data_IF_372694912514
#
_entry.id   IF_372694912514
#
_cell.length_a   1.000
_cell.length_b   1.000
_cell.length_c   1.000
_cell.angle_alpha   90.00
_cell.angle_beta   90.00
_cell.angle_gamma   90.00
#
_symmetry.space_group_name_H-M   'P 1'
#
loop_
_entity.id
_entity.type
_entity.pdbx_description
1 polymer ?
#
# COMPACT_ATOMS: atom_id res chain seq x y z
N UNK A 1 0.07 -1.77 -20.92
CA UNK A 1 -1.20 -1.08 -20.82
C UNK A 1 -1.69 -2.19 -19.82
N UNK A 2 -2.17 -2.95 -19.89
CA UNK A 2 -2.86 -4.26 -19.05
C UNK A 2 -2.37 -3.95 -17.39
N UNK A 3 -0.94 -3.73 -17.61
CA UNK A 3 -0.62 -4.16 -15.81
C UNK A 3 -0.51 -2.53 -15.35
N UNK A 4 -0.14 -1.25 -16.21
CA UNK A 4 -0.60 0.03 -15.66
C UNK A 4 -2.23 -0.03 -14.94
N UNK A 5 -3.20 -0.94 -15.60
CA UNK A 5 -4.29 -0.91 -15.21
C UNK A 5 -4.75 -1.60 -14.29
N UNK A 6 -4.10 -2.49 -14.21
CA UNK A 6 -3.64 -3.26 -12.54
C UNK A 6 -3.52 -2.69 -11.46
N UNK A 7 -2.53 -1.50 -11.38
CA UNK A 7 -1.93 -1.01 -10.50
C UNK A 7 -3.06 0.10 -10.08
N UNK A 8 -3.24 1.14 -11.17
CA UNK A 8 -4.61 1.72 -10.77
C UNK A 8 -5.84 1.43 -10.01
N UNK A 9 -6.38 0.28 -10.49
CA UNK A 9 -7.60 -0.94 -10.19
C UNK A 9 -7.13 -0.88 -8.75
N UNK A 10 -5.82 -1.35 -8.57
CA UNK A 10 -5.50 -1.56 -6.67
C UNK A 10 -5.48 -0.21 -6.22
N UNK A 11 -4.87 0.79 -6.87
CA UNK A 11 -4.66 1.65 -5.86
C UNK A 11 -6.44 2.53 -5.70
N UNK A 12 -7.29 2.21 -7.03
CA UNK A 12 -8.65 2.90 -6.44
C UNK A 12 -9.45 2.02 -5.23
N UNK A 13 -9.27 0.50 -5.63
CA UNK A 13 -9.48 -0.41 -4.44
C UNK A 13 -9.07 -0.02 -2.66
N UNK A 14 -7.28 0.25 -2.69
CA UNK A 14 -7.12 0.15 -1.61
C UNK A 14 -7.51 1.79 -1.07
N UNK A 15 -7.92 2.68 -1.82
CA UNK A 15 -8.34 4.12 -1.58
C UNK A 15 -9.59 4.28 -1.03
N UNK A 16 -10.71 2.49 -1.37
CA UNK A 16 -12.13 2.71 -1.10
C UNK A 16 -12.72 3.76 -2.66
N UNK A 17 -12.03 3.82 -3.39
CA UNK A 17 -13.11 4.44 -4.34
C UNK A 17 -13.77 3.65 -5.76
N UNK A 18 -13.21 2.70 -5.83
CA UNK A 18 -13.88 1.61 -6.94
C UNK A 18 -14.24 0.12 -6.08
N UNK A 19 -14.60 -0.49 -5.72
CA UNK A 19 -14.96 -1.98 -5.63
C UNK A 19 -14.52 -3.21 -6.86
N UNK A 20 -14.20 -3.84 -6.93
CA UNK A 20 -13.67 -5.40 -7.31
C UNK A 20 -15.15 -6.02 -7.25
N UNK A 21 -16.18 -5.70 -6.07
CA UNK A 21 -17.03 -6.89 -6.24
C UNK A 21 -18.04 -5.64 -6.93
N UNK A 22 -18.73 -7.09 -7.80
CA UNK A 22 -19.90 -6.77 -8.36
C UNK A 22 -21.32 -7.31 -7.56
N UNK A 23 -22.59 -6.81 -7.62
CA UNK A 23 -23.57 -7.35 -7.15
C UNK A 23 -24.71 -7.55 -8.28
N UNK A 24 -25.25 -8.62 -8.38
CA UNK A 24 -25.69 -9.30 -9.36
C UNK A 24 -27.44 -9.05 -8.87
N UNK A 25 -28.15 -8.17 -10.00
CA UNK A 25 -29.91 -7.77 -9.72
C UNK A 25 -30.22 -8.54 -10.43
N UNK A 26 -31.67 -8.88 -9.89
CA UNK A 26 -33.06 -9.63 -10.82
C UNK A 26 -33.59 -8.60 -11.52
N UNK A 27 -34.62 -8.36 -12.49
CA UNK A 27 -35.32 -7.79 -13.05
C UNK A 27 -35.91 -6.79 -12.59
N UNK A 28 -36.40 -7.20 -11.27
CA UNK A 28 -36.95 -6.24 -10.43
C UNK A 28 -36.10 -5.36 -9.70
N UNK A 29 -34.92 -5.44 -9.26
CA UNK A 29 -34.03 -4.37 -8.94
C UNK A 29 -33.37 -5.48 -7.64
N UNK A 30 -33.71 -6.27 -7.21
CA UNK A 30 -33.25 -6.90 -6.26
C UNK A 30 -31.91 -7.56 -6.04
N UNK A 31 -31.36 -7.81 -5.12
CA UNK A 31 -29.43 -7.97 -5.04
C UNK A 31 -29.83 -9.63 -5.47
N UNK A 32 -29.38 -10.54 -6.03
CA UNK A 32 -29.80 -12.03 -5.89
C UNK A 32 -28.00 -12.62 -5.45
N UNK A 33 -27.55 -11.51 -6.30
CA UNK A 33 -25.74 -12.46 -5.76
C UNK A 33 -24.84 -11.01 -5.89
N UNK A 34 -23.52 -11.49 -5.41
CA UNK A 34 -22.61 -10.80 -5.40
C UNK A 34 -21.26 -11.21 -5.48
N UNK A 35 -20.24 -11.25 -6.71
CA UNK A 35 -19.09 -12.06 -7.08
C UNK A 35 -17.62 -10.80 -6.95
N UNK A 36 -16.68 -11.25 -6.51
CA UNK A 36 -15.49 -10.52 -7.28
C UNK A 36 -15.08 -10.80 -8.24
N UNK A 37 -14.74 -9.41 -8.69
CA UNK A 37 -14.04 -9.81 -10.27
C UNK A 37 -12.98 -8.57 -10.85
N UNK A 38 -11.89 -8.82 -9.76
CA UNK A 38 -11.02 -7.50 -10.39
C UNK A 38 -10.34 -7.98 -11.75
N UNK A 39 -10.07 -8.54 -12.33
CA UNK A 39 -10.38 -8.54 -13.64
C UNK A 39 -11.02 -8.11 -14.64
N UNK A 40 -12.47 -8.04 -14.34
CA UNK A 40 -13.55 -6.87 -14.95
C UNK A 40 -13.84 -5.41 -14.56
N UNK A 41 -13.13 -5.49 -12.97
CA UNK A 41 -13.07 -3.73 -12.87
C UNK A 41 -12.02 -2.97 -13.10
N UNK A 42 -10.89 -3.76 -13.98
CA UNK A 42 -9.87 -2.98 -14.81
C UNK A 42 -10.35 -2.30 -16.07
N UNK A 43 -11.02 -2.97 -16.44
CA UNK A 43 -11.29 -3.01 -18.32
C UNK A 43 -11.29 -1.54 -18.79
N UNK A 44 -12.51 -0.94 -17.36
CA UNK A 44 -12.97 1.02 -17.90
C UNK A 44 -11.71 0.95 -18.02
N UNK A 45 -10.37 1.33 -16.88
CA UNK A 45 -9.74 1.48 -16.77
C UNK A 45 -8.59 1.55 -17.80
N UNK A 46 -8.40 0.10 -18.51
CA UNK A 46 -7.37 -0.06 -19.50
C UNK A 46 -8.78 0.49 -20.94
N UNK A 47 -9.26 0.39 -20.77
CA UNK A 47 -9.98 1.58 -22.18
C UNK A 47 -9.24 2.51 -22.31
N UNK A 48 -9.41 3.54 -21.52
CA UNK A 48 -9.30 5.02 -20.94
C UNK A 48 -7.65 4.88 -21.55
N UNK A 49 -6.80 3.77 -20.82
CA UNK A 49 -5.27 3.66 -20.93
C UNK A 49 -5.01 3.93 -22.48
N UNK A 50 -5.54 2.93 -22.98
CA UNK A 50 -5.30 2.27 -24.79
C UNK A 50 -5.96 3.72 -25.28
N UNK A 51 -7.26 4.80 -24.88
CA UNK A 51 -7.44 5.83 -25.52
C UNK A 51 -6.00 7.00 -25.55
N UNK A 52 -5.45 6.75 -24.18
CA UNK A 52 -4.49 7.80 -23.99
C UNK A 52 -3.42 7.47 -25.05
N UNK A 53 -2.82 5.96 -25.16
CA UNK A 53 -2.23 5.74 -25.80
C UNK A 53 -2.27 5.65 -26.97
N UNK A 54 -3.46 5.93 -27.67
CA UNK A 54 -3.59 6.41 -28.98
C UNK A 54 -3.00 7.72 -29.13
N UNK A 55 -3.79 8.57 -28.61
CA UNK A 55 -3.26 10.28 -28.52
C UNK A 55 -2.07 10.67 -28.37
N UNK A 56 -1.53 9.84 -27.32
CA UNK A 56 0.37 10.04 -27.52
C UNK A 56 0.87 9.44 -27.89
N UNK A 57 0.52 8.72 -29.03
CA UNK A 57 1.48 7.87 -30.10
C UNK A 57 1.33 8.52 -31.26
N UNK A 58 -0.25 9.51 -31.83
CA UNK A 58 -0.32 10.42 -32.52
C UNK A 58 1.02 12.00 -31.99
N UNK A 59 0.57 12.15 -31.24
CA UNK A 59 1.43 13.42 -30.45
C UNK A 59 3.13 13.05 -30.96
N UNK A 60 3.67 11.64 -30.46
CA UNK A 60 4.76 11.33 -30.73
C UNK A 60 5.22 11.59 -32.13
N UNK A 61 4.00 10.58 -33.11
CA UNK A 61 4.50 11.05 -34.46
C UNK A 61 5.12 12.74 -34.98
N UNK A 62 4.02 13.33 -34.40
CA UNK A 62 3.82 14.86 -34.42
C UNK A 62 5.44 15.45 -34.03
N UNK A 63 5.89 15.11 -32.73
CA UNK A 63 7.06 15.62 -32.29
C UNK A 63 7.86 15.01 -32.75
N UNK A 64 8.10 14.15 -33.58
CA UNK A 64 9.21 13.40 -34.94
C UNK A 64 9.03 14.29 -35.83
N UNK A 65 7.77 14.40 -36.29
CA UNK A 65 7.77 15.91 -37.26
C UNK A 65 8.19 17.05 -37.08
N UNK A 66 7.97 17.88 -36.14
CA UNK A 66 8.70 19.08 -35.33
C UNK A 66 10.05 19.00 -35.70
N UNK A 67 10.98 17.82 -35.12
CA UNK A 67 12.34 18.01 -34.91
C UNK A 67 13.10 17.45 -36.58
N UNK A 68 12.23 17.04 -37.24
CA UNK A 68 13.13 16.56 -38.54
C UNK A 68 11.92 16.51 -39.51
N UNK A 69 11.07 16.73 -39.60
CA UNK A 69 9.96 16.71 -40.66
C UNK A 69 9.38 15.52 -40.91
N UNK A 70 9.54 14.81 -42.49
CA UNK A 70 8.83 13.63 -42.70
C UNK A 70 10.45 12.53 -42.23
N UNK A 71 11.28 12.85 -42.00
CA UNK A 71 12.65 11.84 -41.80
C UNK A 71 12.07 11.31 -40.45
N UNK A 72 11.87 12.36 -39.42
CA UNK A 72 11.61 12.53 -37.98
C UNK A 72 10.45 11.66 -37.99
N UNK A 73 9.21 11.89 -38.36
CA UNK A 73 8.04 11.27 -38.25
C UNK A 73 8.06 9.58 -38.84
N UNK A 74 8.68 9.55 -39.91
CA UNK A 74 9.23 8.06 -39.88
C UNK A 74 10.13 7.28 -39.22
N UNK A 75 11.17 7.72 -38.28
CA UNK A 75 11.76 7.26 -37.10
C UNK A 75 10.63 7.06 -36.29
N UNK A 76 10.30 8.26 -35.83
CA UNK A 76 9.15 7.84 -34.80
C UNK A 76 7.92 6.66 -34.61
N UNK A 77 7.87 6.55 -35.83
CA UNK A 77 6.80 5.47 -36.48
C UNK A 77 7.20 4.12 -36.52
N UNK A 78 8.51 3.89 -36.68
CA UNK A 78 9.27 3.40 -36.70
C UNK A 78 9.78 2.12 -35.32
N UNK A 79 9.97 3.63 -34.73
CA UNK A 79 10.24 3.02 -33.00
C UNK A 79 8.73 2.58 -32.82
N UNK A 80 8.12 2.86 -32.54
CA UNK A 80 6.49 2.68 -32.41
C UNK A 80 6.00 1.59 -32.55
N UNK A 81 6.35 0.81 -34.29
CA UNK A 81 5.73 -0.28 -34.57
C UNK A 81 7.44 -1.49 -34.31
N UNK A 82 8.30 -1.08 -34.09
CA UNK A 82 9.16 -2.31 -33.97
C UNK A 82 9.08 -2.88 -32.20
N UNK A 83 8.44 -2.29 -31.60
CA UNK A 83 8.33 -3.72 -30.41
C UNK A 83 7.06 -4.80 -31.19
N UNK A 84 6.15 -4.14 -31.87
CA UNK A 84 5.34 -5.39 -32.14
C UNK A 84 5.81 -6.30 -33.38
N UNK A 85 6.43 -5.84 -34.21
CA UNK A 85 6.79 -6.28 -35.17
C UNK A 85 7.96 -7.15 -34.06
N UNK A 86 8.27 -7.06 -33.22
CA UNK A 86 9.66 -8.59 -32.63
C UNK A 86 8.94 -8.80 -32.18
N UNK A 87 7.66 -8.78 -31.71
CA UNK A 87 6.40 -9.83 -30.94
C UNK A 87 5.98 -10.88 -31.86
N UNK A 88 5.74 -10.07 -32.86
CA UNK A 88 5.72 -11.33 -34.14
C UNK A 88 6.65 -12.22 -34.94
N UNK A 89 7.49 -11.63 -34.13
CA UNK A 89 9.03 -12.71 -34.90
C UNK A 89 9.04 -13.61 -33.75
N UNK A 90 8.91 -13.42 -32.55
CA UNK A 90 9.74 -14.24 -31.78
C UNK A 90 10.72 -13.58 -30.74
N UNK A 91 11.09 -12.90 -31.07
CA UNK A 91 12.34 -12.24 -31.09
C UNK A 91 12.00 -11.02 -29.28
N UNK A 92 10.93 -11.08 -29.00
CA UNK A 92 10.33 -10.58 -27.85
C UNK A 92 10.05 -11.53 -26.57
N UNK A 93 10.15 -10.74 -25.16
CA UNK A 93 9.99 -11.94 -24.04
C UNK A 93 8.33 -11.74 -23.63
N UNK A 94 7.52 -12.57 -23.72
CA UNK A 94 6.66 -12.62 -22.89
C UNK A 94 6.03 -12.69 -21.54
N UNK A 95 6.87 -11.01 -21.61
CA UNK A 95 6.07 -10.54 -20.13
C UNK A 95 4.72 -10.94 -19.58
N UNK A 96 4.67 -11.42 -18.85
CA UNK A 96 3.18 -11.24 -17.74
C UNK A 96 3.48 -9.77 -17.25
N UNK A 97 2.49 -8.83 -17.92
CA UNK A 97 1.80 -7.65 -17.13
C UNK A 97 1.26 -7.66 -16.02
N UNK A 98 0.34 -8.60 -15.58
CA UNK A 98 -0.39 -9.30 -14.44
C UNK A 98 0.30 -9.17 -13.49
N UNK A 99 -0.57 -8.22 -12.08
CA UNK A 99 0.29 -8.23 -10.82
C UNK A 99 0.51 -9.95 -10.05
N UNK A 100 1.13 -10.25 -9.71
CA UNK A 100 1.50 -11.63 -9.08
C UNK A 100 0.46 -11.78 -8.02
N UNK A 101 0.26 -11.22 -7.46
CA UNK A 101 -1.27 -10.89 -6.27
C UNK A 101 -1.86 -9.49 -6.11
N UNK A 102 -3.05 -9.91 -5.95
CA UNK A 102 -4.03 -8.91 -6.19
C UNK A 102 -4.76 -8.53 -5.06
N UNK A 103 -4.34 -7.64 -4.01
CA UNK A 103 -5.89 -7.31 -2.71
C UNK A 103 -6.96 -6.94 -2.87
N UNK A 104 -7.71 -7.51 -2.72
CA UNK A 104 -9.36 -6.91 -2.55
C UNK A 104 -9.22 -6.15 -1.17
N UNK A 105 -9.96 -4.99 -0.70
CA UNK A 105 -9.93 -4.41 -0.35
C UNK A 105 -8.83 -4.15 1.47
N UNK A 106 -7.55 -4.38 0.78
CA UNK A 106 -6.48 -4.41 1.91
C UNK A 106 -5.33 -2.96 0.71
N UNK A 107 -5.16 -2.25 2.22
CA UNK A 107 -4.22 -1.43 2.04
C UNK A 107 -2.69 -1.14 1.94
N UNK A 108 -2.07 -1.18 1.45
CA UNK A 108 -0.67 -0.44 1.55
C UNK A 108 0.22 -1.82 -0.13
N UNK A 109 -0.37 -2.19 -0.95
CA UNK A 109 0.22 -2.73 -2.04
C UNK A 109 -0.42 -2.09 -2.88
N UNK A 110 1.03 -1.50 -4.51
CA UNK A 110 0.65 -0.70 -5.29
C UNK A 110 0.48 -1.31 -6.59
N UNK A 111 0.34 -2.46 -6.53
CA UNK A 111 0.07 -3.41 -7.92
C UNK A 111 1.75 -3.66 -8.11
N UNK A 112 2.36 -3.72 -9.78
CA UNK A 112 3.20 -4.88 -9.74
C UNK A 112 4.50 -3.54 -10.56
N UNK A 113 5.74 -4.20 -9.99
CA UNK A 113 7.16 -2.84 -10.40
C UNK A 113 6.63 -2.72 -11.91
N UNK A 114 6.20 -3.60 -12.33
CA UNK A 114 6.14 -3.30 -14.23
C UNK A 114 5.11 -2.73 -14.87
N UNK A 115 3.93 -3.09 -14.14
CA UNK A 115 2.67 -2.17 -14.16
C UNK A 115 2.83 -0.69 -13.88
N UNK A 116 3.70 -0.23 -12.87
CA UNK A 116 4.15 1.13 -12.41
C UNK A 116 5.15 2.01 -13.57
N UNK A 117 6.38 1.31 -13.99
CA UNK A 117 6.77 0.83 -15.28
C UNK A 117 6.75 1.51 -16.49
N UNK A 118 4.88 1.05 -16.54
CA UNK A 118 4.03 1.37 -17.97
C UNK A 118 3.84 2.67 -17.60
N UNK A 119 3.20 3.18 -16.48
CA UNK A 119 2.59 4.61 -16.27
C UNK A 119 3.58 5.54 -15.98
N UNK A 120 5.01 5.22 -15.63
CA UNK A 120 5.70 6.49 -15.48
C UNK A 120 6.32 6.54 -17.14
N UNK A 121 6.50 5.45 -17.65
CA UNK A 121 6.68 5.77 -19.33
C UNK A 121 5.80 6.33 -20.07
N UNK A 122 4.42 5.89 -19.91
CA UNK A 122 3.41 7.06 -20.33
C UNK A 122 3.74 8.48 -20.28
N UNK A 123 3.48 8.46 -18.31
CA UNK A 123 4.02 10.02 -18.53
C UNK A 123 5.13 10.90 -19.21
N UNK A 124 6.12 9.91 -18.66
CA UNK A 124 7.55 10.85 -19.65
C UNK A 124 7.34 10.83 -21.18
N UNK A 125 7.30 10.03 -21.80
CA UNK A 125 6.68 10.32 -23.44
C UNK A 125 5.63 11.06 -23.43
N UNK A 126 4.20 11.74 -22.39
CA UNK A 126 3.25 12.57 -22.72
C UNK A 126 4.35 13.82 -22.25
N UNK A 127 5.10 13.96 -21.03
CA UNK A 127 5.89 15.20 -20.85
C UNK A 127 6.56 15.79 -21.87
N UNK A 128 7.46 14.95 -22.37
CA UNK A 128 8.59 15.15 -23.93
C UNK A 128 7.70 15.64 -24.44
N UNK A 129 6.64 14.91 -25.26
CA UNK A 129 5.78 15.29 -26.39
C UNK A 129 4.70 16.58 -26.18
N UNK A 130 4.55 17.07 -25.14
CA UNK A 130 3.76 17.82 -24.60
C UNK A 130 4.43 19.20 -24.90
N UNK A 131 5.87 19.27 -24.11
CA UNK A 131 6.83 20.40 -23.98
C UNK A 131 7.41 20.48 -25.47
N UNK A 132 7.89 19.64 -26.36
CA UNK A 132 8.05 19.69 -28.34
C UNK A 132 7.09 20.47 -29.00
N UNK A 133 6.07 20.11 -28.43
CA UNK A 133 4.69 20.58 -28.95
C UNK A 133 4.40 22.28 -28.57
N UNK A 134 4.60 22.51 -26.81
CA UNK A 134 4.38 23.91 -26.98
C UNK A 134 5.32 24.72 -27.15
N UNK A 135 6.66 24.25 -26.94
CA UNK A 135 7.91 25.48 -27.78
C UNK A 135 7.65 25.29 -29.06
N UNK A 136 7.22 24.25 -29.91
CA UNK A 136 6.97 24.89 -31.60
C UNK A 136 5.97 25.27 -31.52
N UNK A 137 4.83 25.38 -31.23
CA UNK A 137 3.39 26.53 -31.11
C UNK A 137 3.67 28.05 -30.47
N UNK A 138 4.44 28.07 -29.54
CA UNK A 138 4.53 29.26 -29.11
C UNK A 138 6.07 29.68 -28.92
N UNK A 139 6.06 31.44 -29.04
CA UNK A 139 7.49 31.80 -29.32
C UNK A 139 7.56 31.96 -27.85
N UNK A 140 7.74 30.96 -27.42
CA UNK A 140 8.99 30.93 -26.28
C UNK A 140 10.30 30.82 -26.21
N UNK A 141 11.06 32.01 -25.52
CA UNK A 141 12.59 32.49 -25.39
C UNK A 141 13.13 32.06 -24.79
N UNK A 142 14.01 31.67 -24.35
CA UNK A 142 15.20 31.04 -23.27
C UNK A 142 14.63 31.22 -21.86
N UNK A 143 13.55 32.10 -21.38
CA UNK A 143 13.44 32.38 -20.27
C UNK A 143 12.31 31.08 -19.80
N UNK A 144 12.15 30.36 -20.61
CA UNK A 144 10.83 28.74 -20.71
C UNK A 144 11.78 27.66 -19.80
N UNK A 145 12.87 27.71 -20.47
CA UNK A 145 14.07 26.44 -19.41
C UNK A 145 14.25 27.02 -17.97
N UNK A 146 14.15 28.45 -17.66
CA UNK A 146 14.63 29.02 -16.41
C UNK A 146 12.99 28.63 -15.18
N UNK A 147 12.21 29.10 -16.00
CA UNK A 147 10.98 28.24 -15.68
C UNK A 147 10.65 27.36 -15.29
N UNK A 148 11.04 26.41 -16.10
CA UNK A 148 10.99 25.29 -15.82
C UNK A 148 11.52 24.26 -14.99
N UNK A 149 13.07 25.02 -14.67
CA UNK A 149 13.83 24.63 -13.41
C UNK A 149 13.33 24.62 -12.51
N UNK A 150 12.72 25.58 -11.89
CA UNK A 150 11.51 25.98 -10.71
C UNK A 150 10.73 24.72 -10.38
N UNK A 151 10.36 23.99 -11.33
CA UNK A 151 9.08 23.31 -11.62
C UNK A 151 10.00 21.94 -11.19
N UNK A 152 10.98 21.44 -12.31
CA UNK A 152 12.13 20.58 -11.81
C UNK A 152 12.54 19.98 -10.61
N UNK A 153 13.08 21.67 -9.88
CA UNK A 153 13.89 21.70 -8.46
C UNK A 153 12.58 21.18 -7.30
N UNK A 154 11.03 21.90 -7.41
CA UNK A 154 10.03 21.55 -6.64
C UNK A 154 9.75 20.33 -6.62
N UNK A 155 9.98 19.35 -8.01
CA UNK A 155 9.53 18.05 -8.19
C UNK A 155 11.03 17.33 -7.71
N UNK A 156 11.81 17.51 -7.48
CA UNK A 156 13.37 16.86 -7.01
C UNK A 156 12.99 16.89 -5.38
N UNK A 157 12.36 17.91 -4.73
CA UNK A 157 12.56 18.53 -3.94
C UNK A 157 11.35 16.97 -2.79
N UNK A 158 10.11 17.47 -3.69
CA UNK A 158 9.11 16.36 -3.14
C UNK A 158 9.30 15.21 -3.42
N UNK A 159 10.63 14.48 -4.07
CA UNK A 159 11.10 13.24 -4.27
C UNK A 159 11.54 13.17 -2.87
N UNK A 160 12.27 13.86 -2.58
CA UNK A 160 13.19 13.70 -0.71
C UNK A 160 11.83 13.47 0.01
N UNK A 161 11.27 14.30 0.16
CA UNK A 161 9.98 14.70 1.28
C UNK A 161 9.60 13.08 0.87
N UNK A 162 8.96 12.36 0.04
CA UNK A 162 8.48 10.88 0.29
C UNK A 162 9.45 9.76 0.10
N UNK A 163 10.71 10.03 0.22
CA UNK A 163 11.64 9.38 0.34
C UNK A 163 11.53 9.29 2.07
N UNK A 164 12.03 10.44 2.49
CA UNK A 164 11.75 10.43 4.08
C UNK A 164 10.49 9.77 4.96
N UNK A 165 9.53 10.48 4.32
CA UNK A 165 7.76 9.57 4.60
C UNK A 165 8.22 8.10 4.56
N UNK A 166 8.89 7.65 3.18
CA UNK A 166 8.69 5.92 2.99
C UNK A 166 9.32 5.58 4.05
N UNK A 167 10.84 6.13 4.59
CA UNK A 167 11.85 5.29 5.56
C UNK A 167 11.60 5.59 6.62
N UNK A 168 9.49 6.88 7.03
CA UNK A 168 9.32 6.56 8.57
C UNK A 168 8.16 5.78 8.36
N UNK A 169 7.71 5.79 7.44
CA UNK A 169 6.02 4.44 7.43
C UNK A 169 6.90 2.87 7.45
N UNK A 170 8.03 2.60 6.79
CA UNK A 170 8.91 1.50 7.09
C UNK A 170 9.33 1.35 8.53
N UNK A 171 9.83 2.07 9.49
CA UNK A 171 9.61 2.42 10.68
C UNK A 171 8.71 2.08 11.65
N UNK A 172 7.48 2.64 11.50
CA UNK A 172 6.12 2.09 12.08
C UNK A 172 6.01 0.45 12.13
N UNK A 173 6.14 0.03 10.77
CA UNK A 173 6.05 -1.43 10.15
C UNK A 173 7.22 -2.31 11.40
N UNK A 174 8.58 -1.91 11.54
CA UNK A 174 9.00 -2.74 12.06
C UNK A 174 9.05 -2.46 13.54
N UNK A 175 8.73 -1.61 13.76
CA UNK A 175 8.18 -0.96 15.80
C UNK A 175 7.06 -1.83 16.14
N UNK A 176 5.74 -2.20 14.75
CA UNK A 176 5.06 -3.24 15.27
C UNK A 176 5.60 -4.61 15.93
N UNK A 177 6.43 -5.27 14.34
CA UNK A 177 6.84 -6.17 14.60
C UNK A 177 7.77 -6.34 15.84
N UNK A 178 8.59 -5.50 16.37
CA UNK A 178 9.33 -5.47 17.46
C UNK A 178 8.47 -5.43 18.84
N UNK A 179 7.62 -4.57 18.92
CA UNK A 179 6.57 -4.82 20.05
C UNK A 179 5.74 -5.81 20.25
N UNK A 180 5.60 -6.71 18.79
CA UNK A 180 4.96 -7.90 18.49
C UNK A 180 6.18 -9.01 19.35
N UNK A 181 6.64 -9.12 18.64
CA UNK A 181 8.08 -10.24 19.39
C UNK A 181 7.92 -9.78 20.60
N UNK A 182 8.40 -8.93 21.55
CA UNK A 182 8.45 -8.52 22.78
C UNK A 182 7.04 -9.03 23.58
N UNK A 183 5.94 -8.75 22.92
CA UNK A 183 4.50 -9.63 23.93
C UNK A 183 4.77 -10.76 23.65
N UNK A 184 5.11 -11.40 22.50
CA UNK A 184 4.94 -13.24 22.29
C UNK A 184 6.21 -13.79 22.81
N UNK A 185 7.45 -12.82 23.07
CA UNK A 185 8.37 -13.30 24.01
C UNK A 185 7.93 -13.23 25.57
N UNK A 186 7.38 -12.24 26.48
CA UNK A 186 6.76 -11.60 27.68
C UNK A 186 5.79 -12.77 28.12
N UNK A 187 4.93 -12.95 27.13
CA UNK A 187 3.95 -13.96 27.38
C UNK A 187 4.27 -15.44 27.28
N UNK A 188 5.60 -15.92 26.68
CA UNK A 188 6.14 -16.96 26.89
C UNK A 188 6.85 -17.06 28.16
N UNK A 189 7.48 -15.89 28.59
CA UNK A 189 7.90 -15.86 30.11
C UNK A 189 7.44 -15.85 30.89
N UNK A 190 6.27 -15.11 31.13
CA UNK A 190 5.39 -15.50 32.05
C UNK A 190 4.56 -17.20 32.38
N UNK A 191 4.72 -17.41 31.10
CA UNK A 191 3.75 -18.82 30.79
C UNK A 191 4.72 -19.84 31.67
N UNK A 192 5.77 -19.91 31.33
CA UNK A 192 6.99 -21.07 31.86
C UNK A 192 6.98 -20.21 33.41
N UNK A 193 6.69 -19.09 33.98
CA UNK A 193 6.82 -19.12 35.10
C UNK A 193 5.60 -19.44 35.85
N UNK A 194 4.51 -19.51 35.40
CA UNK A 194 2.92 -19.93 35.81
C UNK A 194 2.92 -21.07 35.79
N UNK A 195 3.31 -21.84 34.82
CA UNK A 195 3.62 -23.67 35.33
C UNK A 195 4.68 -24.06 36.22
N UNK A 196 5.98 -23.36 36.24
CA UNK A 196 6.14 -23.87 37.56
C UNK A 196 5.60 -23.62 38.95
N UNK A 197 5.53 -22.45 39.14
CA UNK A 197 4.55 -21.93 40.13
C UNK A 197 3.01 -23.30 40.17
N UNK A 198 2.36 -23.72 39.52
CA UNK A 198 1.28 -24.70 39.54
C UNK A 198 1.87 -26.28 39.87
N UNK A 199 3.26 -26.26 39.35
CA UNK A 199 3.99 -27.51 39.50
C UNK A 199 4.19 -27.12 41.60
N UNK A 200 4.24 -25.95 41.79
CA UNK A 200 4.93 -26.17 43.26
C UNK A 200 3.82 -25.50 44.36
N UNK A 201 2.58 -25.16 43.49
CA UNK A 201 1.15 -25.59 44.22
C UNK A 201 0.93 -27.26 44.48
N UNK A 202 1.35 -27.55 42.86
CA UNK A 202 0.72 -29.03 43.30
C UNK A 202 1.90 -30.08 44.28
N UNK A 203 2.75 -29.41 44.53
CA UNK A 203 3.46 -30.54 45.29
C UNK A 203 3.11 -29.93 46.94
N UNK A 204 2.37 -28.75 47.04
CA UNK A 204 2.38 -28.28 48.50
C UNK A 204 1.22 -28.29 48.81
N UNK A 205 0.59 -29.26 48.16
CA UNK A 205 -1.14 -29.67 48.84
C UNK A 205 -1.84 -27.61 48.50
N UNK A 206 -1.36 -26.63 48.32
CA UNK A 206 -1.42 -25.84 47.56
C UNK A 206 -2.94 -24.99 46.83
N UNK A 207 -2.90 -26.41 46.10
CA UNK A 207 -4.52 -26.32 44.80
C UNK A 207 -5.66 -25.40 44.91
N UNK A 208 -6.19 -25.39 46.48
CA UNK A 208 -7.07 -24.32 46.26
C UNK A 208 -6.81 -23.03 46.71
N UNK A 209 -5.61 -22.57 46.85
CA UNK A 209 -5.67 -20.84 46.77
C UNK A 209 -6.10 -20.32 45.09
N UNK A 210 -5.55 -19.22 45.42
CA UNK A 210 -6.42 -18.25 44.30
C UNK A 210 -5.35 -17.95 43.42
N UNK A 211 -4.05 -18.01 44.32
CA UNK A 211 -2.70 -17.76 43.04
C UNK A 211 -2.44 -19.12 42.12
N UNK A 212 -2.85 -20.33 42.90
CA UNK A 212 -2.69 -21.44 42.45
C UNK A 212 -3.75 -21.74 41.16
N UNK A 213 -4.69 -21.54 41.80
CA UNK A 213 -5.80 -21.87 40.50
C UNK A 213 -5.44 -20.75 39.78
N UNK A 214 -5.20 -19.69 39.35
CA UNK A 214 -5.19 -18.71 38.63
C UNK A 214 -3.72 -18.69 37.32
N UNK A 215 -3.05 -19.38 38.41
CA UNK A 215 -2.05 -19.91 37.72
C UNK A 215 -1.87 -21.06 36.51
N UNK A 216 -3.12 -22.12 36.85
CA UNK A 216 -3.56 -22.96 36.02
C UNK A 216 -4.17 -22.66 34.69
N UNK A 217 -5.36 -21.32 35.48
CA UNK A 217 -6.00 -21.05 34.42
C UNK A 217 -5.26 -20.22 33.24
N UNK A 218 -4.41 -19.36 33.66
CA UNK A 218 -3.76 -18.24 32.76
C UNK A 218 -2.96 -18.90 31.74
N UNK A 219 -2.55 -19.78 31.88
CA UNK A 219 -1.61 -20.71 30.76
C UNK A 219 -1.76 -20.82 29.44
N UNK A 220 -3.21 -20.69 29.42
CA UNK A 220 -4.10 -20.67 27.40
C UNK A 220 -3.98 -19.86 27.37
N UNK A 221 -4.00 -18.65 28.05
CA UNK A 221 -4.48 -17.46 27.57
C UNK A 221 -2.67 -16.66 27.29
N UNK A 222 -1.97 -16.93 27.76
CA UNK A 222 -0.37 -16.58 27.89
C UNK A 222 0.08 -17.49 26.47
N UNK A 223 -0.30 -18.57 26.40
CA UNK A 223 0.37 -19.57 25.11
C UNK A 223 -0.66 -18.80 24.11
N UNK A 224 -1.77 -18.50 23.89
CA UNK A 224 -2.43 -17.56 22.87
C UNK A 224 -1.80 -16.23 22.61
N UNK A 225 -1.36 -15.43 23.70
CA UNK A 225 -0.26 -14.36 23.44
C UNK A 225 0.60 -14.64 22.80
N UNK A 226 1.58 -15.66 23.28
CA UNK A 226 2.58 -16.01 22.64
C UNK A 226 2.88 -15.97 21.00
N UNK A 227 1.64 -16.65 20.38
CA UNK A 227 1.94 -17.06 18.78
C UNK A 227 0.68 -16.13 18.60
N UNK A 228 -0.15 -15.16 19.26
CA UNK A 228 -1.13 -14.28 18.15
C UNK A 228 -0.24 -13.71 17.16
N UNK A 229 -0.81 -12.89 16.51
CA UNK A 229 -0.67 -11.88 15.04
C UNK A 229 -0.41 -10.70 16.26
N UNK A 230 -0.30 -9.62 16.06
CA UNK A 230 -0.21 -8.03 16.39
C UNK A 230 -1.97 -7.52 16.27
N UNK A 231 -2.35 -7.96 15.19
CA UNK A 231 -3.58 -7.44 14.78
C UNK A 231 -4.55 -8.35 16.21
N UNK A 232 -4.62 -9.58 16.18
CA UNK A 232 -5.61 -10.81 17.28
C UNK A 232 -5.40 -10.08 18.51
N UNK A 233 -4.11 -10.15 18.64
CA UNK A 233 -3.62 -9.52 20.12
C UNK A 233 -4.20 -8.15 20.55
N UNK A 234 -4.26 -7.33 19.53
CA UNK A 234 -4.90 -6.10 20.19
C UNK A 234 -6.37 -6.00 20.46
N UNK A 235 -7.30 -7.08 19.68
CA UNK A 235 -8.43 -7.55 19.86
C UNK A 235 -8.72 -8.48 21.36
N UNK A 236 -7.72 -9.35 21.35
CA UNK A 236 -7.67 -10.29 22.52
C UNK A 236 -7.37 -9.77 23.89
N UNK A 237 -5.82 -9.13 23.47
CA UNK A 237 -5.05 -8.85 24.61
C UNK A 237 -5.58 -8.15 25.83
N UNK A 238 -5.21 -7.84 27.07
CA UNK A 238 -5.57 -7.27 28.21
C UNK A 238 -6.01 -5.67 28.09
N UNK A 239 -7.18 -5.07 28.40
CA UNK A 239 -7.33 -3.75 28.51
C UNK A 239 -6.84 -3.25 29.70
N UNK A 240 -7.26 -3.81 30.80
CA UNK A 240 -6.66 -3.29 32.04
C UNK A 240 -5.84 -4.86 33.09
N UNK A 241 -5.24 -4.89 34.01
CA UNK A 241 -4.37 -5.26 34.75
C UNK A 241 -4.94 -6.72 35.29
N UNK A 242 -6.45 -6.07 35.78
CA UNK A 242 -7.68 -7.33 36.03
C UNK A 242 -8.03 -7.88 34.87
N UNK A 243 -7.90 -7.99 33.52
CA UNK A 243 -8.29 -8.96 32.71
C UNK A 243 -7.27 -10.12 32.42
N UNK A 244 -6.26 -9.93 33.19
CA UNK A 244 -5.15 -11.34 32.87
C UNK A 244 -5.26 -12.25 34.45
N UNK A 245 -6.29 -11.43 35.40
CA UNK A 245 -6.41 -12.14 36.58
C UNK A 245 -7.83 -13.15 36.41
N UNK A 246 -8.24 -13.58 36.33
CA UNK A 246 -9.24 -14.50 35.93
C UNK A 246 -8.98 -16.23 35.94
N UNK A 247 -10.33 -16.99 36.36
CA UNK A 247 -9.86 -18.14 37.28
C UNK A 247 -11.10 -18.28 36.05
N UNK A 248 -10.49 -19.87 35.49
CA UNK A 248 -12.07 -20.24 34.77
C UNK A 248 -12.83 -19.57 33.59
N UNK A 249 -11.98 -18.96 33.27
CA UNK A 249 -13.28 -17.77 32.24
C UNK A 249 -13.83 -16.24 33.24
N UNK A 250 -13.91 -16.84 34.47
CA UNK A 250 -14.44 -15.93 35.29
C UNK A 250 -13.81 -14.85 36.06
N UNK A 251 -14.18 -13.42 35.93
CA UNK A 251 -13.63 -12.41 36.53
C UNK A 251 -13.61 -12.30 37.81
N UNK A 252 -12.51 -12.34 38.47
CA UNK A 252 -12.51 -11.66 40.08
C UNK A 252 -13.04 -10.40 40.25
N UNK A 253 -13.57 -10.54 41.60
CA UNK A 253 -13.60 -8.93 42.07
C UNK A 253 -12.68 -8.43 42.50
N UNK A 254 -12.26 -7.35 43.32
CA UNK A 254 -11.12 -6.47 43.09
C UNK A 254 -10.32 -7.17 44.20
N UNK A 255 -11.38 -7.51 45.29
CA UNK A 255 -10.25 -7.86 46.85
C UNK A 255 -9.88 -8.95 46.49
N UNK A 256 -10.15 -10.16 45.96
CA UNK A 256 -9.94 -10.97 45.44
C UNK A 256 -8.66 -11.55 44.30
N UNK A 257 -8.56 -9.99 43.20
CA UNK A 257 -7.02 -9.67 42.40
C UNK A 257 -6.26 -9.55 43.78
N UNK A 258 -6.46 -8.91 44.71
CA UNK A 258 -5.71 -8.84 45.63
C UNK A 258 -5.11 -9.26 46.69
N UNK A 259 -5.87 -10.12 46.83
CA UNK A 259 -5.71 -11.81 47.87
C UNK A 259 -4.72 -11.81 47.23
N UNK A 260 -5.25 -12.79 45.75
CA UNK A 260 -4.29 -13.30 44.74
C UNK A 260 -2.85 -12.86 44.64
N UNK A 261 -2.63 -11.50 44.41
CA UNK A 261 -1.02 -10.71 44.32
C UNK A 261 -0.59 -10.44 45.19
N UNK A 262 -1.22 -10.46 46.76
CA UNK A 262 -0.61 -10.28 47.85
C UNK A 262 0.03 -11.91 47.89
N UNK A 263 -0.72 -13.33 47.48
CA UNK A 263 -0.26 -14.73 47.68
C UNK A 263 0.91 -14.95 46.61
N UNK A 264 1.16 -14.35 45.64
CA UNK A 264 1.86 -14.20 44.81
C UNK A 264 3.57 -13.26 45.19
N UNK A 265 3.05 -12.46 45.93
CA UNK A 265 4.48 -11.66 46.67
C UNK A 265 4.75 -12.20 47.68
N UNK A 266 3.98 -13.13 48.54
CA UNK A 266 4.31 -13.62 49.74
C UNK A 266 5.17 -14.84 49.00
N UNK A 267 4.80 -15.31 47.94
CA UNK A 267 5.49 -16.77 47.66
C UNK A 267 6.91 -16.16 46.96
N UNK A 268 6.81 -15.35 46.38
CA UNK A 268 8.35 -14.50 45.57
C UNK A 268 9.40 -14.32 47.00
N UNK A 269 8.48 -13.45 48.07
CA UNK A 269 9.38 -13.19 48.67
C UNK A 269 10.32 -14.45 49.49
N UNK A 270 9.22 -15.64 49.99
CA UNK A 270 10.22 -16.73 50.53
C UNK A 270 10.49 -17.28 49.34
N UNK A 271 10.74 -17.57 48.11
CA UNK A 271 11.63 -18.59 47.37
C UNK A 271 12.59 -17.40 46.90
N UNK A 272 12.76 -16.08 46.68
CA UNK A 272 13.59 -14.92 46.64
C UNK A 272 13.95 -14.06 47.26
N UNK A 273 13.99 -14.17 48.38
CA UNK A 273 14.31 -13.63 49.88
C UNK A 273 15.25 -11.90 49.57
N UNK A 274 14.87 -10.91 49.48
CA UNK A 274 15.60 -8.96 49.26
C UNK A 274 15.72 -9.75 50.60
N UNK A 275 17.52 -9.43 51.52
CA UNK A 275 17.62 -9.00 52.72
C UNK A 275 17.92 -7.52 52.72
N UNK A 276 16.90 -6.54 53.33
CA UNK A 276 17.38 -4.91 53.54
C UNK A 276 18.39 -5.00 54.44
N UNK A 277 20.16 -4.42 54.17
CA UNK A 277 20.98 -4.27 54.93
C UNK A 277 20.98 -2.56 55.53
N UNK A 278 20.35 -2.00 54.98
CA UNK A 278 19.96 -0.68 55.29
C UNK A 278 18.75 0.41 54.44
N UNK A 279 18.57 0.71 55.12
CA UNK A 279 17.16 1.79 53.99
C UNK A 279 17.69 1.79 52.78
N UNK A 280 18.97 1.96 52.21
CA UNK A 280 19.21 2.33 51.15
C UNK A 280 20.23 1.40 50.20
N UNK A 281 20.34 0.10 51.03
CA UNK A 281 21.30 -1.29 50.70
C UNK A 281 20.42 -2.43 50.92
N UNK A 282 20.36 -2.83 49.66
CA UNK A 282 19.44 -4.08 49.55
C UNK A 282 20.51 -5.57 48.81
N UNK A 283 20.39 -6.65 49.54
CA UNK A 283 21.09 -7.24 49.08
C UNK A 283 20.40 -8.63 48.29
N UNK A 284 20.52 -8.25 47.55
CA UNK A 284 19.29 -9.02 46.25
C UNK A 284 19.36 -10.77 45.92
N UNK A 285 18.94 -11.95 46.15
CA UNK A 285 19.36 -13.30 46.12
C UNK A 285 20.09 -13.68 44.70
N UNK A 286 20.92 -15.17 44.96
CA UNK A 286 22.30 -15.20 43.93
C UNK A 286 20.67 -15.88 42.66
N UNK A 287 21.16 -15.24 41.75
CA UNK A 287 20.07 -15.61 40.45
C UNK A 287 20.58 -17.42 40.31
N UNK A 288 19.53 -17.91 40.05
CA UNK A 288 19.35 -19.49 40.05
C UNK A 288 18.05 -19.64 39.16
N UNK A 289 17.52 -20.78 38.84
CA UNK A 289 16.61 -20.98 37.93
C UNK A 289 15.59 -20.61 38.01
N UNK A 290 15.38 -20.58 39.41
CA UNK A 290 13.63 -19.85 40.37
C UNK A 290 14.05 -18.44 40.71
N UNK A 291 15.03 -18.01 40.83
CA UNK A 291 15.07 -16.27 40.93
C UNK A 291 15.88 -15.66 39.85
N UNK A 292 15.40 -15.46 38.72
CA UNK A 292 15.80 -14.22 37.94
C UNK A 292 15.28 -12.92 37.65
N UNK A 293 16.42 -11.73 37.62
CA UNK A 293 15.88 -10.44 37.27
C UNK A 293 15.07 -10.58 36.00
N UNK A 294 13.99 -10.13 35.78
CA UNK A 294 12.86 -10.17 34.56
C UNK A 294 13.43 -9.24 33.98
N UNK A 295 13.92 -9.30 32.30
CA UNK A 295 14.23 -8.83 31.22
C UNK A 295 13.53 -7.31 31.29
N UNK A 296 14.37 -6.35 31.19
CA UNK A 296 13.67 -5.27 31.13
C UNK A 296 12.51 -4.22 29.74
N UNK A 297 13.03 -5.06 29.28
CA UNK A 297 11.73 -5.08 28.19
C UNK A 297 10.70 -6.17 28.44
N UNK A 298 10.05 -6.79 29.57
CA UNK A 298 8.97 -7.31 29.83
C UNK A 298 8.68 -6.59 31.26
N UNK A 299 9.45 -6.14 31.64
CA UNK A 299 9.12 -4.82 32.39
C UNK A 299 9.14 -3.35 32.25
N UNK A 300 8.48 -3.09 31.37
CA UNK A 300 8.39 -1.31 30.50
C UNK A 300 7.77 -0.70 31.30
N UNK A 301 6.74 -1.78 32.23
CA UNK A 301 5.67 -0.38 32.65
C UNK A 301 5.79 -0.61 34.12
N UNK A 302 5.43 -0.04 34.66
CA UNK A 302 4.93 -0.12 36.15
C UNK A 302 3.42 -0.91 36.25
N UNK A 303 3.76 -1.76 37.44
CA UNK A 303 2.19 -2.36 38.18
C UNK A 303 1.29 -1.45 38.74
N UNK A 304 -0.07 -0.98 38.92
CA UNK A 304 -0.82 -0.55 39.70
C UNK A 304 -0.77 -1.03 41.54
N UNK A 305 -1.06 0.30 42.21
CA UNK A 305 -0.89 -0.29 43.54
C UNK A 305 -1.41 -1.55 44.33
N UNK A 306 -0.54 -2.03 45.04
CA UNK A 306 -0.93 -3.35 45.63
C UNK A 306 -1.56 -2.87 46.85
N UNK A 307 -2.42 -2.70 47.48
CA UNK A 307 -2.89 -2.32 49.17
C UNK A 307 -2.69 -0.93 49.13
N UNK A 308 -2.57 -0.12 48.46
CA UNK A 308 -2.01 1.15 48.25
C UNK A 308 -0.52 1.03 48.71
N UNK A 309 -0.18 0.35 48.62
CA UNK A 309 1.56 0.12 48.28
C UNK A 309 1.89 0.77 46.78
N UNK A 310 2.90 0.83 46.93
CA UNK A 310 3.99 1.12 45.67
C UNK A 310 4.93 0.05 46.01
N UNK A 311 4.50 -0.78 44.40
CA UNK A 311 5.06 -2.00 44.43
C UNK A 311 5.87 -1.96 43.14
N UNK A 312 6.48 -0.49 42.62
CA UNK A 312 7.28 -0.48 41.56
C UNK A 312 8.57 -0.95 41.58
N UNK A 313 9.50 -0.78 42.80
CA UNK A 313 10.55 -0.76 43.17
C UNK A 313 10.54 -2.29 43.12
N UNK A 314 9.78 -2.63 43.71
CA UNK A 314 9.64 -4.53 44.09
C UNK A 314 9.59 -5.64 42.60
N UNK A 315 8.81 -4.70 42.03
CA UNK A 315 8.56 -5.52 40.60
C UNK A 315 9.66 -5.64 39.38
N UNK A 316 10.45 -5.13 40.00
CA UNK A 316 12.07 -4.92 39.46
C UNK A 316 13.20 -6.12 40.06
N UNK A 317 13.47 -6.36 41.23
CA UNK A 317 13.88 -7.44 41.96
C UNK A 317 13.86 -8.84 40.99
N UNK A 318 15.22 -9.50 41.42
CA UNK A 318 14.78 -10.89 41.28
C UNK A 318 13.40 -11.68 41.19
N UNK A 319 12.66 -12.07 40.86
CA UNK A 319 11.32 -12.77 41.24
C UNK A 319 11.19 -14.16 40.77
N UNK A 320 10.33 -15.07 41.55
CA UNK A 320 10.05 -16.38 40.98
C UNK A 320 9.27 -16.47 39.93
N UNK A 321 7.86 -15.55 39.90
CA UNK A 321 6.89 -15.06 39.44
C UNK A 321 6.67 -13.63 39.58
N UNK A 322 7.23 -13.48 38.08
CA UNK A 322 7.02 -11.95 37.86
C UNK A 322 5.58 -11.25 37.29
N UNK A 323 4.54 -11.48 37.91
CA UNK A 323 2.95 -11.16 37.53
C UNK A 323 3.34 -10.04 37.83
N UNK A 324 3.38 -8.65 38.44
CA UNK A 324 3.26 -7.68 38.50
C UNK A 324 3.49 -6.67 37.32
N UNK A 325 4.85 -7.15 36.90
CA UNK A 325 5.34 -6.30 35.34
C UNK A 325 4.90 -6.51 34.33
N UNK A 326 4.99 -7.89 34.02
CA UNK A 326 4.70 -8.27 32.93
C UNK A 326 3.44 -8.29 32.66
N UNK A 327 2.61 -8.46 33.45
CA UNK A 327 1.08 -8.05 33.59
C UNK A 327 1.21 -6.95 32.91
N UNK A 328 1.30 -5.83 33.59
CA UNK A 328 1.18 -4.22 33.41
C UNK A 328 1.79 -3.88 32.06
N UNK A 329 2.45 -4.72 31.33
CA UNK A 329 3.55 -4.45 30.56
C UNK A 329 2.95 -5.08 29.30
N UNK A 330 2.11 -6.39 29.39
CA UNK A 330 1.11 -6.86 28.16
C UNK A 330 -0.08 -5.66 28.13
N UNK A 331 -0.56 -5.20 28.90
CA UNK A 331 -1.80 -4.32 28.90
C UNK A 331 -0.93 -3.02 28.09
N UNK A 332 0.15 -2.21 28.62
CA UNK A 332 0.99 -1.01 27.89
C UNK A 332 1.41 -1.60 26.61
N UNK A 333 1.86 -2.65 26.00
CA UNK A 333 2.31 -3.37 25.20
C UNK A 333 0.82 -3.76 23.96
N UNK A 334 -0.44 -3.66 24.88
CA UNK A 334 -1.93 -4.46 23.59
C UNK A 334 -1.69 -2.19 23.32
N UNK A 335 -1.69 -1.34 23.78
CA UNK A 335 -2.24 0.52 23.94
C UNK A 335 -1.24 0.30 22.82
N UNK A 336 0.17 0.07 22.98
CA UNK A 336 1.40 0.55 21.78
C UNK A 336 1.06 0.06 20.40
N UNK A 337 0.76 -1.37 20.10
CA UNK A 337 0.19 -2.21 19.30
C UNK A 337 -0.82 -1.47 18.40
N UNK A 338 -1.80 -1.37 19.14
CA UNK A 338 -2.55 -0.75 18.48
C UNK A 338 -2.69 0.82 18.06
N UNK A 339 -1.87 1.73 18.38
CA UNK A 339 -1.31 2.93 18.33
C UNK A 339 -0.83 2.76 16.76
N UNK A 340 0.52 1.73 16.76
CA UNK A 340 0.81 1.49 15.77
C UNK A 340 0.35 0.94 14.40
N UNK A 341 -0.86 -0.01 14.56
CA UNK A 341 -1.36 -0.60 13.79
C UNK A 341 -2.06 0.38 13.00
N UNK A 342 -2.88 1.54 14.01
CA UNK A 342 -3.69 2.62 13.35
C UNK A 342 -2.57 3.54 11.95
N UNK A 343 -1.57 3.78 12.71
CA UNK A 343 -0.38 4.55 11.99
C UNK A 343 0.07 3.80 10.79
N UNK A 344 0.29 2.23 11.08
CA UNK A 344 0.61 1.14 10.01
C UNK A 344 -0.25 1.40 9.05
N UNK A 345 -1.84 1.16 9.33
CA UNK A 345 -2.58 1.42 8.78
C UNK A 345 -2.99 2.77 7.43
N UNK A 346 -2.78 4.26 8.48
CA UNK A 346 -3.05 5.08 7.62
C UNK A 346 -1.77 5.31 6.63
N UNK A 347 -0.74 4.63 6.81
CA UNK A 347 0.79 4.18 6.32
C UNK A 347 0.46 4.17 4.96
N UNK A 348 -0.27 2.65 5.29
CA UNK A 348 -0.27 1.73 3.67
C UNK A 348 -1.41 2.32 3.07
N UNK A 349 -2.52 3.71 3.47
CA UNK A 349 -3.63 4.31 2.70
C UNK A 349 -2.71 5.31 1.88
N UNK A 350 -2.19 6.23 2.61
CA UNK A 350 -1.71 7.26 1.91
C UNK A 350 -0.73 6.51 0.86
N UNK A 351 -0.04 5.43 0.90
CA UNK A 351 1.05 5.16 0.29
C UNK A 351 0.20 4.92 -1.51
N UNK A 352 -1.24 4.96 -1.58
CA UNK A 352 -1.64 4.48 -3.11
C UNK A 352 -2.03 6.38 -3.10
N UNK A 353 -1.69 7.29 -2.64
CA UNK A 353 -1.54 8.24 -3.46
C UNK A 353 -0.56 9.00 -4.04
N UNK A 354 0.28 8.09 -4.32
CA UNK A 354 1.70 8.01 -4.70
C UNK A 354 2.26 7.25 -6.76
N UNK A 355 1.30 6.98 -6.50
CA UNK A 355 1.33 6.89 -8.31
C UNK A 355 1.24 7.58 -8.71
N UNK A 356 0.08 8.51 -8.38
CA UNK A 356 -0.28 10.24 -8.99
C UNK A 356 1.34 11.25 -9.50
N UNK A 357 1.63 10.79 -7.66
CA UNK A 357 3.33 11.77 -7.88
C UNK A 357 4.12 10.76 -8.68
N UNK A 358 4.37 9.59 -8.83
CA UNK A 358 5.57 9.29 -10.06
C UNK A 358 5.05 9.58 -10.91
N UNK A 359 3.91 9.38 -11.44
CA UNK A 359 3.29 9.67 -12.83
C UNK A 359 3.63 11.13 -13.09
N UNK A 360 3.07 12.22 -12.45
CA UNK A 360 3.38 13.45 -12.55
C UNK A 360 4.49 13.77 -12.79
N UNK A 361 5.84 13.45 -11.78
CA UNK A 361 6.93 13.42 -11.54
C UNK A 361 7.65 13.05 -12.75
N UNK A 362 7.36 12.18 -13.75
CA UNK A 362 7.49 11.47 -15.02
C UNK A 362 7.22 12.34 -16.36
N UNK A 363 6.32 13.09 -15.89
CA UNK A 363 5.56 13.99 -16.93
C UNK A 363 6.60 15.32 -17.11
N UNK A 364 6.95 16.03 -15.75
CA UNK A 364 8.09 16.66 -15.66
C UNK A 364 9.36 16.18 -15.90
N UNK A 365 10.04 15.02 -15.70
CA UNK A 365 11.49 14.25 -16.18
C UNK A 365 10.96 15.11 -17.96
N UNK A 366 9.94 14.12 -18.40
CA UNK A 366 9.98 14.30 -19.82
C UNK A 366 10.08 15.37 -20.43
N UNK A 367 9.32 16.24 -19.74
CA UNK A 367 9.45 17.85 -20.02
C UNK A 367 11.12 18.76 -20.14
N UNK A 368 11.21 18.33 -19.02
CA UNK A 368 13.04 18.24 -19.06
C UNK A 368 14.40 18.04 -20.05
N UNK A 369 14.00 16.42 -20.04
CA UNK A 369 14.62 16.03 -21.69
C UNK A 369 14.25 16.80 -22.90
N UNK A 370 12.87 17.07 -23.25
CA UNK A 370 12.24 17.86 -24.40
C UNK A 370 12.67 19.11 -23.82
N UNK A 371 13.09 19.79 -22.74
CA UNK A 371 14.36 21.39 -23.34
C UNK A 371 15.32 20.92 -23.95
N UNK A 372 16.06 20.13 -23.35
CA UNK A 372 17.37 19.82 -23.85
C UNK A 372 17.61 18.85 -25.22
N UNK A 373 16.62 18.28 -25.73
CA UNK A 373 15.98 17.86 -27.14
C UNK A 373 15.79 19.20 -28.14
N UNK A 374 14.74 20.20 -27.44
CA UNK A 374 14.98 21.24 -28.42
C UNK A 374 16.05 21.87 -28.23
N UNK A 375 16.42 21.96 -27.14
CA UNK A 375 18.23 22.88 -27.70
C UNK A 375 19.27 22.35 -28.53
N UNK A 376 19.33 20.82 -28.50
CA UNK A 376 20.35 19.88 -29.47
C UNK A 376 19.76 20.22 -31.17
N UNK A 377 18.11 19.92 -31.14
CA UNK A 377 17.80 20.35 -32.41
C UNK A 377 17.55 21.33 -33.02
N UNK A 378 18.25 22.88 -32.11
CA UNK A 378 18.11 24.26 -32.47
C UNK A 378 16.61 24.56 -32.80
N UNK A 379 15.91 24.60 -31.89
CA UNK A 379 14.35 24.68 -32.27
C UNK A 379 14.35 25.71 -31.91
N UNK A 380 14.79 26.69 -30.58
CA UNK A 380 14.58 27.81 -30.51
C UNK A 380 15.12 29.02 -31.80
N UNK A 381 16.44 28.38 -32.65
CA UNK A 381 16.98 29.04 -34.12
C UNK A 381 15.90 29.04 -35.15
N UNK A 382 14.97 28.70 -35.02
CA UNK A 382 14.34 28.45 -36.11
C UNK A 382 13.84 29.80 -36.64
N UNK A 383 13.58 30.02 -38.15
CA UNK A 383 12.57 31.35 -38.87
C UNK A 383 11.39 31.09 -38.45
N UNK A 384 10.57 32.06 -38.62
CA UNK A 384 9.59 32.47 -38.60
C UNK A 384 8.26 31.03 -39.32
N UNK A 385 8.84 31.09 -40.66
CA UNK A 385 8.19 30.35 -41.47
C UNK A 385 8.45 28.98 -41.28
N UNK A 386 9.76 28.45 -40.03
CA UNK A 386 9.86 27.13 -39.91
C UNK A 386 8.91 26.68 -38.70
N UNK A 387 8.44 27.78 -37.91
CA UNK A 387 7.69 27.35 -36.63
C UNK A 387 6.58 26.87 -36.84
N UNK A 388 5.64 26.67 -35.48
CA UNK A 388 4.46 25.94 -35.57
C UNK A 388 3.89 24.79 -36.68
N UNK A 389 4.86 23.71 -37.10
CA UNK A 389 5.06 22.68 -38.20
C UNK A 389 4.37 21.82 -37.58
N UNK A 390 3.93 21.62 -35.93
CA UNK A 390 2.78 20.68 -35.82
C UNK A 390 1.34 20.80 -36.16
N UNK A 391 0.81 22.42 -36.17
CA UNK A 391 0.00 23.11 -36.27
C UNK A 391 -0.12 22.75 -37.59
N UNK A 392 0.60 23.32 -38.69
CA UNK A 392 0.46 22.64 -40.38
C UNK A 392 0.48 21.29 -40.72
N UNK A 393 1.18 20.35 -39.93
CA UNK A 393 0.90 18.93 -40.09
C UNK A 393 -0.86 18.32 -39.57
N UNK A 394 -1.07 18.87 -38.60
CA UNK A 394 -2.11 18.31 -38.19
C UNK A 394 -3.28 19.40 -38.65
N UNK A 395 -3.23 20.08 -39.49
CA UNK A 395 -4.51 20.83 -40.59
C UNK A 395 -3.98 20.01 -41.62
N UNK A 396 -2.68 19.50 -42.24
CA UNK A 396 -2.41 18.70 -43.34
C UNK A 396 -3.35 17.12 -43.31
N UNK A 397 -2.88 17.26 -42.18
CA UNK A 397 -3.88 15.47 -41.35
C UNK A 397 -5.38 15.22 -41.91
N UNK A 398 -5.45 16.46 -40.92
CA UNK A 398 -7.27 16.98 -40.88
C UNK A 398 -7.80 17.08 -42.35
N UNK A 399 -7.41 17.79 -42.99
CA UNK A 399 -7.85 17.87 -44.33
C UNK A 399 -7.56 16.38 -45.53
N UNK A 400 -6.70 15.89 -44.93
CA UNK A 400 -6.81 14.58 -45.77
C UNK A 400 -7.16 13.20 -44.99
N UNK A 401 -7.30 13.15 -44.21
CA UNK A 401 -8.56 12.26 -43.25
C UNK A 401 -9.87 12.76 -43.96
N UNK A 402 -10.06 14.43 -43.73
CA UNK A 402 -11.28 14.74 -44.51
C UNK A 402 -12.01 14.08 -45.51
N UNK A 403 -10.66 14.35 -46.08
CA UNK A 403 -10.63 13.98 -47.58
C UNK A 403 -11.17 12.88 -48.44
N UNK A 404 -10.45 11.74 -47.55
CA UNK A 404 -10.62 10.38 -47.60
C UNK A 404 -12.27 9.72 -46.76
N UNK A 405 -12.31 10.50 -45.39
CA UNK A 405 -13.87 10.85 -45.41
C UNK A 405 -14.99 10.79 -46.26
N UNK A 406 -14.89 11.51 -47.28
CA UNK A 406 -16.00 12.01 -48.16
C UNK A 406 -15.47 10.77 -49.26
N UNK A 407 -14.15 10.66 -49.63
CA UNK A 407 -14.52 9.38 -50.62
C UNK A 407 -15.11 8.02 -50.26
N UNK A 408 -15.30 7.66 -48.63
CA UNK A 408 -15.83 6.48 -48.17
C UNK A 408 -17.02 6.98 -48.28
N UNK A 409 -17.49 8.09 -47.67
CA UNK A 409 -18.85 8.25 -47.72
C UNK A 409 -19.25 8.11 -49.33
N UNK A 410 -18.72 8.59 -50.54
CA UNK A 410 -19.23 8.56 -51.85
C UNK A 410 -19.18 7.05 -51.81
N UNK A 411 -18.36 6.49 -51.86
CA UNK A 411 -18.51 4.77 -52.05
C UNK A 411 -19.37 4.33 -51.28
N UNK A 412 -19.81 4.78 -50.12
CA UNK A 412 -21.13 4.03 -49.60
C UNK A 412 -22.50 4.50 -50.27
N UNK A 413 -22.28 6.01 -50.28
CA UNK A 413 -23.61 6.09 -50.98
C UNK A 413 -23.84 5.89 -52.65
N UNK A 414 -22.82 5.39 -52.82
CA UNK A 414 -22.28 4.90 -54.64
C UNK A 414 -22.90 3.18 -54.12
N UNK A 415 -22.96 2.60 -53.53
CA UNK A 415 -23.19 1.13 -53.86
C UNK A 415 -24.77 1.20 -53.05
N UNK A 416 -24.81 2.25 -52.19
CA UNK A 416 -26.43 1.82 -51.66
C UNK A 416 -27.59 2.71 -53.49
N UNK A 417 -26.62 2.95 -54.05
CA UNK A 417 -27.51 4.09 -54.97
C UNK A 417 -27.74 2.63 -56.18
N UNK A 418 -26.41 2.10 -55.93
CA UNK A 418 -26.60 0.74 -57.15
C UNK A 418 -27.64 -0.23 -56.76
N UNK A 419 -27.66 -0.24 -55.52
CA UNK A 419 -28.72 -1.46 -54.96
C UNK A 419 -29.92 -1.11 -54.79
N UNK A 420 -29.96 0.16 -54.70
CA UNK A 420 -31.59 1.00 -54.67
C UNK A 420 -31.65 0.44 -56.43
N UNK A 421 -31.13 0.52 -57.22
CA UNK A 421 -31.11 0.60 -58.88
C UNK A 421 -31.16 -0.49 -59.45
N UNK A 422 -30.66 -1.75 -58.89
CA UNK A 422 -30.66 -2.94 -58.99
C UNK A 422 -32.22 -3.41 -58.22
N UNK A 423 -32.96 -2.93 -56.88
CA UNK A 423 -34.01 -3.61 -56.84
C UNK A 423 -35.10 -2.81 -57.24
N UNK A 424 -35.01 -1.49 -57.66
CA UNK A 424 -35.96 -0.66 -58.83
C UNK A 424 -35.97 -1.64 -60.43
N UNK A 425 -34.86 -2.39 -60.67
CA UNK A 425 -35.51 -3.31 -62.10
C UNK A 425 -35.49 -4.53 -61.74
N UNK A 426 -35.71 -5.27 -60.18
CA UNK A 426 -36.26 -5.95 -59.69
C UNK A 426 -37.58 -6.34 -59.61
N UNK A 427 -38.03 -4.88 -59.17
CA UNK A 427 -39.57 -4.63 -58.71
C UNK A 427 -40.16 -4.52 -60.30
N UNK A 428 -41.06 -5.42 -61.07
CA UNK A 428 -42.00 -5.35 -62.40
C UNK A 428 -43.07 -4.20 -62.28
N UNK A 429 -42.59 -3.19 -63.27
CA UNK A 429 -43.40 -2.53 -63.45
C UNK A 429 -44.96 -2.34 -63.43
N UNK A 430 -45.76 -2.95 -62.30
CA UNK A 430 -47.28 -2.88 -62.87
C UNK A 430 -47.97 -1.81 -63.91
N UNK A 431 -47.98 -2.24 -65.15
CA UNK A 431 -48.68 -1.48 -66.07
C UNK A 431 -50.25 -2.19 -65.63
N UNK A 432 -50.86 -0.59 -65.76
CA UNK A 432 -52.24 -0.90 -65.63
C UNK A 432 -52.91 -0.81 -66.93
N UNK A 433 -53.71 -1.63 -67.48
CA UNK A 433 -54.33 -1.76 -68.68
C UNK A 433 -54.40 -1.14 -70.02
#
# INVERSE_FOLDING_TARGET
MKGGAWNIQQSFEGLGLVSSNFVEQDAQGRIVSSYWSPGEAMLPILAVLWILLLVLAFLYITTGYVLARKKGALVALSILLLPGLLVLQGWWPSISFAPDSFVIGGSGVLGSGWGMLTLVGLGLVAGWCGVLVLIDLLPIGDGFGHVYDHVWYAAALLAGIFFVFDSQANRHVQSLQEHSRDTQRASAYLLKQAERYESWCAQNRQGESLSCRWASSVQQTLLDYSAEDPAVFVVTGPHVAADMYRIDGQRLTPEQITSLRNEIATYNEDMCPVTRISDRVSRMPPSSSRCLRTPVQFCASFPERLDGRDVRHDALNPASLASECVVATLVAFRDRQQQLLAQVKDDRRSKHYRWIYYVLFSIVIGGKIALATAKAAGLNKRTPAERRRSLHWVRRLGQTSWRGLQIIRWLIAGSVSICVALLRFATPRSGKR
#
